data_IF_405691051708
#
_entry.id   IF_405691051708
#
_cell.length_a   1.000
_cell.length_b   1.000
_cell.length_c   1.000
_cell.angle_alpha   90.00
_cell.angle_beta   90.00
_cell.angle_gamma   90.00
#
_symmetry.space_group_name_H-M   'P 1'
#
loop_
_entity.id
_entity.type
_entity.pdbx_description
1 polymer ?
#
# COMPACT_ATOMS: atom_id res chain seq x y z
N UNK A 1 -1.47 -5.88 20.60
CA UNK A 1 -1.93 -4.96 19.68
C UNK A 1 -0.83 -4.21 19.29
N UNK A 2 -1.46 -3.79 17.49
CA UNK A 2 -0.09 -2.81 17.34
C UNK A 2 -0.35 -1.46 16.52
N UNK A 3 0.37 -0.69 16.33
CA UNK A 3 0.07 0.77 15.89
C UNK A 3 0.51 0.42 14.55
N UNK A 4 1.48 -0.28 13.93
CA UNK A 4 1.74 0.43 12.64
C UNK A 4 2.06 -1.50 12.55
N UNK A 5 1.65 -2.25 11.70
CA UNK A 5 1.60 -3.39 10.55
C UNK A 5 2.93 -3.17 9.41
N UNK A 6 3.77 -3.63 9.20
CA UNK A 6 4.67 -3.36 7.98
C UNK A 6 4.94 -4.68 7.23
N UNK A 7 4.25 -5.12 6.23
CA UNK A 7 4.37 -6.55 5.18
C UNK A 7 5.37 -6.35 4.12
N UNK A 8 6.64 -6.55 4.88
CA UNK A 8 7.70 -6.42 3.54
C UNK A 8 7.71 -7.86 2.70
N UNK A 9 7.11 -8.40 2.50
CA UNK A 9 7.16 -9.90 1.32
C UNK A 9 7.36 -10.09 0.44
N UNK A 10 8.19 -11.22 0.07
CA UNK A 10 8.57 -11.55 -1.34
C UNK A 10 7.28 -11.16 -2.45
N UNK A 11 7.63 -12.07 -3.53
CA UNK A 11 6.72 -12.19 -4.77
C UNK A 11 5.55 -12.93 -4.00
N UNK A 12 4.03 -12.64 -4.65
CA UNK A 12 2.82 -13.10 -4.28
C UNK A 12 2.55 -14.57 -4.42
N UNK A 13 3.85 -14.74 -5.39
CA UNK A 13 3.49 -16.53 -5.70
C UNK A 13 4.48 -17.58 -4.65
N UNK A 14 4.34 -19.17 -4.76
CA UNK A 14 5.20 -19.95 -3.79
C UNK A 14 4.96 -19.50 -1.98
N UNK A 15 6.06 -19.41 -1.43
CA UNK A 15 6.16 -19.80 0.10
C UNK A 15 5.53 -18.47 0.48
N UNK A 16 5.15 -16.97 -0.26
CA UNK A 16 4.61 -15.78 0.41
C UNK A 16 3.07 -15.62 0.03
N UNK A 17 2.40 -16.87 -0.93
CA UNK A 17 1.36 -16.36 -0.89
C UNK A 17 0.35 -16.10 -0.12
N UNK A 18 0.55 -17.03 1.53
CA UNK A 18 -0.30 -16.93 2.65
C UNK A 18 -0.35 -15.34 3.05
N UNK A 19 0.50 -14.53 2.63
CA UNK A 19 0.83 -12.61 2.98
C UNK A 19 0.07 -12.40 2.08
N UNK A 20 -1.18 -13.15 1.30
CA UNK A 20 -1.93 -12.27 0.42
C UNK A 20 -3.00 -12.28 0.20
N UNK A 21 -3.64 -13.38 1.31
CA UNK A 21 -5.10 -14.01 1.35
C UNK A 21 -5.87 -12.67 2.34
N UNK A 22 -6.92 -12.96 2.18
CA UNK A 22 -8.16 -12.28 2.95
C UNK A 22 -7.93 -12.30 4.64
N UNK A 23 -7.82 -13.58 4.77
CA UNK A 23 -7.56 -14.26 5.95
C UNK A 23 -6.56 -13.74 7.00
N UNK A 24 -5.38 -13.59 6.23
CA UNK A 24 -4.24 -12.86 6.94
C UNK A 24 -4.28 -11.25 7.16
N UNK A 25 -4.81 -10.52 5.91
CA UNK A 25 -5.26 -9.00 6.46
C UNK A 25 -6.37 -9.18 7.12
N UNK A 26 -7.39 -10.03 7.81
CA UNK A 26 -8.49 -9.96 8.51
C UNK A 26 -7.31 -10.34 9.92
N UNK A 27 -6.33 -10.62 9.80
CA UNK A 27 -5.91 -11.51 11.28
C UNK A 27 -4.66 -10.01 11.29
N UNK A 28 -4.41 -9.06 10.21
CA UNK A 28 -3.40 -7.76 10.57
C UNK A 28 -4.68 -7.05 11.22
N UNK A 29 -5.57 -7.13 10.56
CA UNK A 29 -6.65 -5.77 10.93
C UNK A 29 -6.95 -5.98 12.29
N UNK A 30 -7.17 -7.37 13.23
CA UNK A 30 -7.43 -8.04 14.45
C UNK A 30 -6.45 -7.72 15.05
N UNK A 31 -5.11 -7.09 14.90
CA UNK A 31 -4.10 -6.81 15.50
C UNK A 31 -3.64 -5.66 15.78
N UNK A 32 -3.82 -4.97 14.89
CA UNK A 32 -4.41 -3.59 15.21
C UNK A 32 -5.20 -2.25 16.17
N UNK A 33 -4.36 -1.63 16.61
CA UNK A 33 -5.36 -0.57 17.04
C UNK A 33 -6.41 -0.12 16.52
N UNK A 34 -7.39 0.57 16.95
CA UNK A 34 -8.44 1.04 16.83
C UNK A 34 -7.96 1.97 15.36
N UNK A 35 -6.95 2.69 15.69
CA UNK A 35 -6.50 4.06 14.47
C UNK A 35 -5.02 3.15 13.88
N UNK A 36 -4.72 1.78 14.01
CA UNK A 36 -3.62 1.28 13.28
C UNK A 36 -3.54 1.11 11.50
N UNK A 37 -2.60 1.26 11.52
CA UNK A 37 -2.00 1.17 10.18
C UNK A 37 -1.35 0.06 9.54
N UNK A 38 -1.94 -0.55 8.27
CA UNK A 38 -0.97 -1.42 7.55
C UNK A 38 -0.55 -0.96 6.54
N UNK A 39 0.86 -1.51 6.20
CA UNK A 39 1.13 -1.07 4.59
C UNK A 39 2.17 -2.94 4.35
N UNK A 40 2.07 -2.58 2.78
CA UNK A 40 2.63 -3.91 2.17
C UNK A 40 2.91 -3.45 1.12
N UNK A 41 3.55 -4.39 0.58
CA UNK A 41 4.93 -4.26 -0.43
C UNK A 41 3.19 -5.34 -2.07
N UNK A 42 2.91 -4.71 -2.54
CA UNK A 42 1.94 -5.15 -4.19
C UNK A 42 2.72 -5.31 -5.11
N UNK A 43 3.31 -4.51 -5.50
CA UNK A 43 3.72 -5.23 -7.08
C UNK A 43 4.19 -4.61 -7.96
N UNK A 44 4.37 -4.93 -9.26
CA UNK A 44 4.55 -4.19 -10.51
C UNK A 44 3.25 -3.52 -11.47
N UNK A 45 2.77 -3.36 -12.10
CA UNK A 45 1.22 -2.78 -12.79
C UNK A 45 1.77 -3.13 -14.03
N UNK A 46 2.91 -3.14 -14.46
CA UNK A 46 3.50 -3.55 -15.70
C UNK A 46 3.32 -5.25 -16.29
N UNK A 47 3.56 -6.12 -15.57
CA UNK A 47 3.66 -7.50 -16.35
C UNK A 47 2.02 -7.63 -15.58
N UNK A 48 1.72 -9.07 -16.49
CA UNK A 48 -0.23 -8.99 -16.43
C UNK A 48 0.30 -10.07 -14.97
N UNK A 49 0.79 -11.27 -14.75
CA UNK A 49 0.77 -11.72 -13.51
C UNK A 49 0.92 -10.61 -12.04
N UNK A 50 2.38 -10.08 -12.15
CA UNK A 50 2.34 -8.77 -11.24
C UNK A 50 0.60 -8.13 -10.89
N UNK A 51 0.27 -7.78 -11.96
CA UNK A 51 -0.53 -6.61 -11.96
C UNK A 51 -1.85 -7.44 -11.44
N UNK A 52 -2.09 -8.49 -11.53
CA UNK A 52 -3.43 -9.15 -11.45
C UNK A 52 -3.30 -9.30 -10.00
N UNK A 53 -2.16 -9.84 -9.39
CA UNK A 53 -1.29 -10.08 -7.92
C UNK A 53 -2.22 -9.29 -7.01
N UNK A 54 -1.82 -7.73 -7.50
CA UNK A 54 -1.89 -6.60 -7.09
C UNK A 54 -3.01 -5.81 -6.77
N UNK A 55 -3.77 -6.38 -7.92
CA UNK A 55 -4.94 -5.90 -7.52
C UNK A 55 -5.80 -6.95 -6.79
N UNK A 56 -6.03 -8.12 -6.70
CA UNK A 56 -6.55 -9.24 -5.90
C UNK A 56 -6.14 -8.35 -4.43
N UNK A 57 -4.91 -8.55 -4.18
CA UNK A 57 -4.46 -7.85 -3.01
C UNK A 57 -5.20 -6.46 -2.59
N UNK A 58 -5.25 -5.53 -3.51
CA UNK A 58 -6.06 -4.41 -3.37
C UNK A 58 -7.42 -4.96 -2.95
N UNK A 59 -8.03 -5.60 -4.08
CA UNK A 59 -9.25 -5.63 -3.36
C UNK A 59 -9.67 -6.43 -2.15
N UNK A 60 -8.79 -7.01 -1.60
CA UNK A 60 -8.66 -7.94 -0.37
C UNK A 60 -8.51 -6.77 0.94
N UNK A 61 -7.80 -5.89 0.54
CA UNK A 61 -7.52 -5.20 1.90
C UNK A 61 -8.52 -3.89 2.13
N UNK A 62 -9.29 -3.68 0.63
CA UNK A 62 -10.27 -2.51 0.30
C UNK A 62 -11.58 -2.93 1.10
N UNK A 63 -11.76 -4.55 1.09
CA UNK A 63 -13.11 -5.36 1.51
C UNK A 63 -12.49 -5.56 3.19
N UNK A 64 -12.08 -5.05 3.69
CA UNK A 64 -11.19 -5.17 5.26
C UNK A 64 -10.86 -4.14 6.05
N UNK A 65 -10.20 -3.08 5.27
CA UNK A 65 -10.00 -1.89 5.92
C UNK A 65 -10.97 -0.82 5.53
N UNK A 66 -11.61 0.25 6.01
CA UNK A 66 -12.17 1.39 5.94
C UNK A 66 -11.27 2.75 4.93
N UNK A 67 -10.33 2.63 5.31
CA UNK A 67 -9.21 3.40 4.46
C UNK A 67 -8.32 2.47 3.69
N UNK A 68 -8.44 2.45 2.20
CA UNK A 68 -7.30 1.63 1.50
C UNK A 68 -7.13 2.85 0.26
N UNK A 69 -5.95 2.83 0.31
CA UNK A 69 -5.23 3.60 -0.69
C UNK A 69 -3.84 2.76 -1.52
N UNK A 70 -3.50 3.28 -2.43
CA UNK A 70 -2.33 2.46 -3.20
C UNK A 70 -1.29 3.70 -3.45
N UNK A 71 0.05 3.27 -3.49
CA UNK A 71 1.10 4.78 -3.30
C UNK A 71 2.22 3.73 -4.54
N UNK A 72 2.95 4.78 -4.72
CA UNK A 72 3.97 4.24 -5.81
C UNK A 72 5.33 4.87 -5.03
N UNK A 73 6.49 3.74 -5.52
CA UNK A 73 7.87 4.23 -5.50
C UNK A 73 8.27 3.96 -6.31
N UNK A 74 10.03 4.94 -6.64
CA UNK A 74 10.94 4.27 -7.38
C UNK A 74 11.78 3.71 -6.65
N UNK A 75 12.34 2.07 -6.91
CA UNK A 75 12.69 1.07 -6.54
C UNK A 75 13.91 0.86 -7.32
N UNK A 76 14.97 1.53 -8.31
CA UNK A 76 15.89 1.45 -9.05
C UNK A 76 16.49 -0.27 -9.45
N UNK A 77 16.39 -0.82 -7.99
CA UNK A 77 16.78 -2.47 -8.19
C UNK A 77 15.66 -3.42 -8.70
N UNK A 78 14.96 -2.59 -8.59
CA UNK A 78 13.32 -3.49 -8.76
C UNK A 78 13.02 -3.61 -10.60
N UNK A 79 12.85 -4.76 -10.81
CA UNK A 79 12.22 -4.85 -12.68
C UNK A 79 11.62 -3.27 -12.92
N UNK A 80 11.51 -2.24 -13.98
CA UNK A 80 11.35 -1.21 -14.20
C UNK A 80 11.37 -0.64 -13.72
N UNK A 81 11.64 -0.49 -12.02
CA UNK A 81 11.98 0.53 -11.16
C UNK A 81 11.03 1.48 -10.62
N UNK A 82 9.72 0.78 -10.92
CA UNK A 82 8.69 1.39 -10.41
C UNK A 82 7.25 0.32 -9.61
N UNK A 83 7.10 0.77 -8.30
CA UNK A 83 6.60 -1.19 -7.48
C UNK A 83 5.99 0.28 -6.93
N UNK A 84 4.38 -0.59 -6.56
CA UNK A 84 3.42 -0.48 -5.69
C UNK A 84 3.09 -1.07 -4.96
N UNK A 85 2.73 -0.09 -3.45
CA UNK A 85 2.69 -0.22 -2.42
C UNK A 85 1.20 -0.18 -1.80
N UNK A 86 0.74 -0.93 -0.89
CA UNK A 86 -0.47 -0.68 0.03
C UNK A 86 -0.33 0.06 1.57
N UNK A 87 -1.76 1.05 1.60
CA UNK A 87 -2.16 1.69 2.73
C UNK A 87 -2.91 1.75 3.27
N UNK A 88 -3.32 0.79 4.35
CA UNK A 88 -4.51 0.56 4.37
C UNK A 88 -4.76 0.99 6.41
N UNK A 89 -5.68 1.57 6.58
CA UNK A 89 -5.79 2.43 7.56
C UNK A 89 -7.48 2.13 8.50
N UNK A 90 -7.50 1.81 9.86
CA UNK A 90 -8.69 1.75 10.43
C UNK A 90 -9.64 3.45 10.43
N UNK A 91 -8.42 4.13 10.71
CA UNK A 91 -9.20 5.67 10.35
C UNK A 91 -8.42 6.90 9.94
N UNK A 92 -7.37 6.97 9.87
CA UNK A 92 -6.62 8.00 9.21
C UNK A 92 -6.09 7.79 7.66
N UNK A 93 -6.49 9.50 7.03
CA UNK A 93 -6.57 9.05 5.49
C UNK A 93 -4.92 9.26 5.19
N UNK A 94 -4.21 8.84 4.14
CA UNK A 94 -2.48 8.92 4.14
C UNK A 94 -2.31 10.74 3.46
N UNK A 95 -3.37 11.19 2.79
CA UNK A 95 -3.53 13.03 2.69
C UNK A 95 -3.58 13.33 3.58
N UNK A 96 -5.17 13.16 3.80
CA UNK A 96 -6.08 14.25 4.71
C UNK A 96 -5.17 14.65 6.41
N UNK A 97 -5.02 13.27 6.76
CA UNK A 97 -4.52 13.22 8.21
C UNK A 97 -2.79 13.74 8.06
N UNK A 98 -2.19 14.03 6.81
CA UNK A 98 -0.85 14.24 7.19
C UNK A 98 -0.46 15.01 7.74
N UNK A 99 0.44 15.16 8.44
CA UNK A 99 0.61 16.28 9.61
C UNK A 99 2.41 16.72 8.69
N UNK A 100 2.27 17.37 8.14
CA UNK A 100 3.26 18.09 6.93
C UNK A 100 4.61 18.45 7.72
N UNK A 101 3.85 20.19 8.76
CA UNK A 101 4.58 20.69 8.91
C UNK A 101 5.17 20.23 10.64
N UNK A 102 4.57 19.10 11.15
CA UNK A 102 5.12 19.22 12.41
C UNK A 102 6.05 17.86 11.99
N UNK A 103 6.09 17.07 11.14
CA UNK A 103 6.94 16.35 10.33
C UNK A 103 8.97 17.23 10.09
N UNK A 104 8.03 18.14 9.25
CA UNK A 104 9.02 18.91 8.98
C UNK A 104 9.95 19.60 9.79
N UNK A 105 9.25 20.03 11.19
CA UNK A 105 9.78 20.46 12.67
C UNK A 105 10.59 19.71 12.97
N UNK A 106 10.75 18.58 13.41
CA UNK A 106 11.61 17.56 13.58
C UNK A 106 12.91 17.42 12.89
N UNK A 107 13.06 17.85 11.81
CA UNK A 107 14.54 18.04 11.07
C UNK A 107 15.31 17.09 10.98
N UNK A 108 14.15 15.60 10.58
CA UNK A 108 15.16 14.55 10.66
C UNK A 108 15.70 13.91 9.12
N UNK A 109 17.09 13.99 9.41
CA UNK A 109 17.18 13.75 7.65
C UNK A 109 17.15 12.26 7.55
N UNK A 110 16.50 13.13 5.97
CA UNK A 110 16.15 11.70 5.16
C UNK A 110 16.91 11.62 3.77
N UNK A 111 17.04 10.53 3.10
CA UNK A 111 17.69 10.35 1.52
C UNK A 111 16.61 10.48 0.57
N UNK A 112 15.58 9.52 1.12
CA UNK A 112 14.08 9.49 0.35
C UNK A 112 13.29 10.22 0.15
N UNK A 113 12.67 10.18 1.32
CA UNK A 113 10.98 10.95 1.91
C UNK A 113 11.25 12.65 2.19
N UNK A 114 10.18 13.05 1.44
CA UNK A 114 9.76 14.30 1.69
C UNK A 114 8.39 14.57 1.81
N UNK A 115 7.28 15.11 2.55
CA UNK A 115 6.25 15.19 2.68
C UNK A 115 5.47 15.31 1.41
N UNK A 116 6.31 16.24 0.03
CA UNK A 116 5.55 16.14 -0.68
C UNK A 116 6.22 15.43 -1.54
N UNK A 117 6.83 14.37 -1.67
CA UNK A 117 7.41 12.97 -2.10
C UNK A 117 5.63 12.07 -1.28
N UNK A 118 5.78 12.12 -0.33
CA UNK A 118 4.31 11.68 0.37
C UNK A 118 3.02 11.43 -0.77
N UNK A 119 2.70 12.77 -0.66
CA UNK A 119 1.17 13.73 -1.25
C UNK A 119 1.42 12.65 -2.79
N UNK A 120 2.76 13.19 -3.67
CA UNK A 120 3.05 12.84 -4.92
C UNK A 120 2.84 11.04 -4.87
N UNK A 121 3.11 10.59 -4.08
CA UNK A 121 3.11 9.00 -4.00
C UNK A 121 1.91 8.29 -3.97
N UNK A 122 0.72 8.81 -3.72
CA UNK A 122 -0.33 8.72 -3.89
C UNK A 122 -1.26 9.02 -4.96
N UNK A 123 -0.34 10.36 -6.45
CA UNK A 123 -1.11 10.68 -7.40
C UNK A 123 -0.38 9.20 -8.08
N UNK A 124 -1.26 8.75 -8.82
CA UNK A 124 -0.78 7.77 -9.91
C UNK A 124 -1.15 7.69 -11.23
N UNK A 125 -0.58 7.28 -11.51
CA UNK A 125 -0.79 7.18 -12.89
C UNK A 125 -1.91 6.69 -13.77
N UNK A 126 -3.04 7.38 -14.67
CA UNK A 126 -3.51 6.85 -15.37
C UNK A 126 -4.02 5.31 -15.25
N UNK A 127 -3.22 4.37 -15.91
CA UNK A 127 -2.95 3.44 -16.11
C UNK A 127 -3.46 2.27 -14.81
N UNK A 128 -2.48 2.61 -14.12
CA UNK A 128 -2.62 2.34 -12.56
C UNK A 128 -4.24 2.15 -11.72
N UNK A 129 -4.82 3.83 -11.88
CA UNK A 129 -5.66 3.94 -11.71
C UNK A 129 -6.67 3.11 -12.25
N UNK A 130 -6.56 2.90 -13.48
CA UNK A 130 -7.84 1.83 -14.20
C UNK A 130 -7.52 0.67 -13.73
N UNK A 131 -6.09 0.02 -13.35
CA UNK A 131 -6.06 -1.54 -13.03
C UNK A 131 -6.86 -1.44 -11.73
N UNK A 132 -6.82 -0.68 -11.07
CA UNK A 132 -7.42 -0.51 -9.65
C UNK A 132 -8.97 -0.24 -9.98
N UNK A 133 -9.55 0.22 -10.70
CA UNK A 133 -10.50 0.14 -10.76
C UNK A 133 -11.46 -0.88 -11.61
N UNK A 134 -11.16 -1.54 -12.51
CA UNK A 134 -11.23 -2.83 -13.08
C UNK A 134 -11.75 -3.87 -12.03
N UNK A 135 -11.19 -3.85 -11.14
CA UNK A 135 -11.78 -4.98 -9.93
C UNK A 135 -12.57 -4.68 -9.27
N UNK A 136 -12.71 -3.52 -9.50
CA UNK A 136 -14.04 -2.72 -8.69
C UNK A 136 -15.51 -3.01 -9.04
N UNK A 137 -15.12 -3.22 -10.40
CA UNK A 137 -16.10 -3.29 -11.59
C UNK A 137 -16.38 -4.65 -12.05
N UNK A 138 -15.94 -5.66 -11.57
CA UNK A 138 -15.87 -7.39 -11.50
C UNK A 138 -16.95 -7.70 -10.78
N UNK A 139 -17.58 -6.93 -10.00
CA UNK A 139 -18.54 -7.43 -9.40
C UNK A 139 -20.01 -8.48 -9.52
#
# INVERSE_FOLDING_TARGET
EYALIIVDSSDPFGPSEGLFTREFYGSCFNALKADGIMVNQQGSPFYTEDASAMQRSHKRIASTFPVSRVYQAHIPTFAAGYWLFGFASKKYHPLNDLQAEKWNELHIPTWYYTTNLHAGAFMLPKYVEDLLEEEENNK
#
